data_IF_065506897120
#
_entry.id   IF_065506897120
#
_cell.length_a   1.000
_cell.length_b   1.000
_cell.length_c   1.000
_cell.angle_alpha   90.00
_cell.angle_beta   90.00
_cell.angle_gamma   90.00
#
_symmetry.space_group_name_H-M   'P 1'
#
loop_
_entity.id
_entity.type
_entity.pdbx_description
1 polymer ?
#
# COMPACT_ATOMS: atom_id res chain seq x y z
N UNK A 1 11.39 -22.46 6.90
CA UNK A 1 9.84 -22.24 7.82
C UNK A 1 10.75 -22.21 9.31
N UNK A 2 11.60 -22.77 10.08
CA UNK A 2 11.65 -22.41 11.32
C UNK A 2 13.26 -21.16 11.78
N UNK A 3 13.73 -21.59 10.11
CA UNK A 3 14.55 -20.51 10.93
C UNK A 3 13.73 -18.95 10.33
N UNK A 4 12.60 -18.54 9.02
CA UNK A 4 11.98 -17.54 8.89
C UNK A 4 11.38 -17.05 9.97
N UNK A 5 10.52 -18.21 10.50
CA UNK A 5 10.10 -17.37 11.99
C UNK A 5 11.02 -16.70 12.54
N UNK A 6 11.97 -17.53 12.91
CA UNK A 6 12.86 -16.80 14.21
C UNK A 6 13.93 -15.79 13.81
N UNK A 7 13.93 -15.12 12.13
CA UNK A 7 14.14 -13.95 11.46
C UNK A 7 13.01 -13.07 11.48
N UNK A 8 11.87 -13.33 11.25
CA UNK A 8 10.63 -12.51 11.39
C UNK A 8 10.59 -11.83 12.96
N UNK A 9 10.34 -12.83 14.49
CA UNK A 9 10.37 -12.32 15.53
C UNK A 9 11.83 -11.66 16.07
N UNK A 10 12.51 -11.59 15.62
CA UNK A 10 14.22 -10.83 15.63
C UNK A 10 13.55 -9.67 15.33
N UNK A 11 13.26 -9.75 13.47
CA UNK A 11 13.11 -8.20 13.49
C UNK A 11 11.60 -7.36 13.93
N UNK A 12 10.88 -7.89 14.33
CA UNK A 12 9.47 -7.69 15.21
C UNK A 12 9.93 -6.98 16.35
N UNK A 13 11.24 -7.24 16.84
CA UNK A 13 11.42 -7.01 18.61
C UNK A 13 12.57 -5.83 18.12
N UNK A 14 13.24 -5.92 17.05
CA UNK A 14 13.83 -4.61 16.84
C UNK A 14 13.54 -3.42 16.47
N UNK A 15 12.40 -3.62 15.58
CA UNK A 15 11.60 -2.55 15.26
C UNK A 15 10.87 -1.91 16.52
N UNK A 16 10.17 -3.14 17.30
CA UNK A 16 9.65 -2.52 18.58
C UNK A 16 10.41 -1.10 19.79
N UNK A 17 11.67 -2.18 19.69
CA UNK A 17 12.60 -1.42 20.69
C UNK A 17 13.14 0.12 19.39
N UNK A 18 13.51 0.08 18.60
CA UNK A 18 13.26 1.52 17.76
C UNK A 18 11.96 2.28 17.73
N UNK A 19 10.62 1.82 17.74
CA UNK A 19 9.54 2.62 17.94
C UNK A 19 9.77 3.24 19.44
N UNK A 20 10.51 2.86 20.15
CA UNK A 20 10.40 3.39 21.83
C UNK A 20 11.37 4.59 21.52
N UNK A 21 12.43 4.11 20.60
CA UNK A 21 13.81 5.47 20.81
C UNK A 21 13.42 6.23 19.99
N UNK A 22 12.39 6.10 18.87
CA UNK A 22 12.15 7.23 17.92
C UNK A 22 10.90 7.94 18.45
N UNK A 23 10.15 6.93 19.41
CA UNK A 23 8.75 8.12 20.22
C UNK A 23 9.24 8.98 20.98
N UNK A 24 10.66 8.32 22.21
CA UNK A 24 11.34 9.39 22.62
C UNK A 24 12.40 10.59 22.54
N UNK A 25 12.31 10.20 20.94
CA UNK A 25 13.21 11.38 20.08
C UNK A 25 12.22 12.04 19.63
N UNK A 26 11.01 11.92 19.34
CA UNK A 26 9.77 12.64 18.73
C UNK A 26 10.46 12.71 17.51
N UNK A 27 10.93 11.54 16.59
CA UNK A 27 11.57 11.48 15.11
C UNK A 27 10.19 10.54 14.31
N UNK A 28 9.28 11.21 13.95
CA UNK A 28 7.75 11.03 13.29
C UNK A 28 8.38 10.11 11.65
N UNK A 29 9.27 10.43 10.97
CA UNK A 29 9.20 9.78 9.44
C UNK A 29 10.07 8.65 10.40
N UNK A 30 11.02 8.55 11.11
CA UNK A 30 11.20 7.17 11.63
C UNK A 30 10.52 5.81 12.23
N UNK A 31 9.38 6.64 13.18
CA UNK A 31 8.16 6.29 13.15
C UNK A 31 7.19 5.73 12.36
N UNK A 32 6.75 6.41 11.65
CA UNK A 32 6.03 6.03 10.51
C UNK A 32 6.77 4.58 9.53
N UNK A 33 8.29 4.94 9.02
CA UNK A 33 8.83 3.66 8.94
C UNK A 33 8.95 2.34 9.75
N UNK A 34 9.25 2.62 10.76
CA UNK A 34 8.99 1.56 12.02
C UNK A 34 7.76 0.64 11.85
N UNK A 35 6.32 1.34 11.88
CA UNK A 35 4.85 0.62 11.77
C UNK A 35 4.93 0.35 10.22
N UNK A 36 5.60 0.81 9.51
CA UNK A 36 5.35 -0.26 7.81
C UNK A 36 6.30 -1.37 8.23
N UNK A 37 7.27 -1.39 8.31
CA UNK A 37 8.03 -2.69 8.33
C UNK A 37 7.18 -4.18 9.33
N UNK A 38 6.68 -3.49 10.73
CA UNK A 38 6.08 -3.79 11.65
C UNK A 38 4.70 -4.87 10.39
N UNK A 39 3.88 -3.94 10.05
CA UNK A 39 3.30 -4.29 9.44
C UNK A 39 3.32 -5.34 8.01
N UNK A 40 4.69 -5.16 7.61
CA UNK A 40 5.41 -6.08 6.36
C UNK A 40 5.42 -7.50 7.39
N UNK A 41 6.23 -7.44 8.57
CA UNK A 41 6.37 -8.75 9.68
C UNK A 41 5.56 -9.15 9.81
N UNK A 42 3.93 -8.40 10.22
CA UNK A 42 2.85 -9.43 10.67
C UNK A 42 1.88 -10.29 9.40
N UNK A 43 2.85 -9.32 8.36
CA UNK A 43 1.88 -10.22 6.73
C UNK A 43 2.85 -11.30 6.50
N UNK A 44 3.89 -11.63 6.61
CA UNK A 44 4.54 -12.59 6.44
C UNK A 44 4.54 -13.67 7.41
N UNK A 45 4.37 -13.49 8.49
CA UNK A 45 3.54 -14.18 9.05
C UNK A 45 1.97 -14.68 9.48
N UNK A 46 1.09 -14.28 8.49
CA UNK A 46 -0.11 -14.28 8.19
C UNK A 46 -1.02 -14.18 9.48
N UNK A 47 -0.91 -12.60 9.84
CA UNK A 47 -1.14 -12.09 10.70
C UNK A 47 -1.80 -10.52 10.31
N UNK A 48 -2.80 -10.74 9.18
CA UNK A 48 -3.39 -10.07 8.36
C UNK A 48 -4.00 -8.51 8.95
N UNK A 49 -4.36 -8.52 10.38
CA UNK A 49 -5.10 -7.97 11.12
C UNK A 49 -3.68 -7.21 12.28
N UNK A 50 -2.56 -7.82 12.77
CA UNK A 50 -1.69 -6.76 12.99
C UNK A 50 -1.24 -5.82 11.71
N UNK A 51 -0.98 -6.56 10.69
CA UNK A 51 -0.12 -6.15 9.81
C UNK A 51 -1.03 -4.78 8.89
N UNK A 52 -2.55 -4.69 9.00
CA UNK A 52 -3.30 -3.68 9.05
C UNK A 52 -3.33 -2.52 10.02
N UNK A 53 -3.08 -3.04 10.91
CA UNK A 53 -2.98 -2.16 12.40
C UNK A 53 -1.76 -1.09 12.02
N UNK A 54 -0.35 -1.71 12.08
CA UNK A 54 0.52 -1.15 11.65
C UNK A 54 0.85 0.09 10.87
N UNK A 55 0.19 -0.94 9.30
CA UNK A 55 0.32 0.05 8.12
C UNK A 55 -0.55 1.52 8.40
N UNK A 56 -2.12 1.62 8.67
CA UNK A 56 -2.81 2.22 8.91
C UNK A 56 -2.15 3.15 10.34
N UNK A 57 -1.38 2.72 11.01
CA UNK A 57 -0.03 3.84 12.36
C UNK A 57 0.58 4.72 10.95
N UNK A 58 1.31 3.79 10.36
CA UNK A 58 2.08 4.56 9.34
C UNK A 58 1.82 5.42 8.20
N UNK A 59 0.42 5.21 8.01
CA UNK A 59 -0.15 6.20 6.76
C UNK A 59 -0.27 7.57 7.56
N UNK A 60 -1.37 7.33 9.02
CA UNK A 60 -1.43 8.23 9.65
C UNK A 60 -0.42 9.15 10.06
N UNK A 61 0.82 8.89 10.09
CA UNK A 61 1.93 9.45 10.38
C UNK A 61 2.56 10.53 8.84
N UNK A 62 2.54 9.50 8.20
CA UNK A 62 3.13 10.02 6.57
C UNK A 62 1.92 11.35 6.13
N UNK A 63 0.83 10.75 6.44
CA UNK A 63 -0.64 12.18 6.49
C UNK A 63 -0.82 13.09 6.88
N UNK A 64 -0.07 12.53 7.94
CA UNK A 64 0.52 14.55 8.84
C UNK A 64 1.71 15.12 8.43
N UNK A 65 2.74 13.79 8.31
CA UNK A 65 4.00 14.42 7.52
C UNK A 65 3.98 15.39 5.95
N UNK A 66 2.62 14.74 5.33
CA UNK A 66 2.36 15.44 3.83
C UNK A 66 3.17 14.48 3.09
N UNK A 67 4.16 13.83 2.99
CA UNK A 67 4.71 12.27 2.78
C UNK A 67 4.28 11.96 1.98
N UNK A 68 4.00 12.41 0.26
CA UNK A 68 3.23 11.57 -0.51
C UNK A 68 4.11 10.14 -0.88
N UNK A 69 5.37 9.83 -1.05
CA UNK A 69 5.94 8.50 -1.32
C UNK A 69 5.59 7.47 0.09
N UNK A 70 5.96 8.01 1.02
CA UNK A 70 5.79 7.19 2.43
C UNK A 70 3.84 7.05 2.09
N UNK A 71 3.09 7.66 2.01
CA UNK A 71 1.49 7.90 2.11
C UNK A 71 1.23 6.47 0.73
N UNK A 72 1.84 6.18 -0.45
CA UNK A 72 2.16 6.09 -1.55
C UNK A 72 2.41 3.91 -0.94
N UNK A 73 3.00 4.14 -0.44
CA UNK A 73 3.94 2.99 0.35
C UNK A 73 2.91 2.14 1.15
N UNK A 74 2.07 3.10 2.53
CA UNK A 74 1.29 2.22 2.98
C UNK A 74 0.20 2.57 2.41
N UNK A 75 -0.58 3.01 1.71
CA UNK A 75 -1.78 2.86 0.75
C UNK A 75 -1.63 1.31 -0.14
N UNK A 76 -0.27 0.76 -0.47
CA UNK A 76 0.32 0.16 -1.35
C UNK A 76 0.05 -1.29 -0.88
N UNK A 77 0.66 -1.27 1.14
CA UNK A 77 0.48 -2.39 1.81
C UNK A 77 -0.92 -2.55 2.04
N UNK A 78 -1.54 -1.66 2.42
CA UNK A 78 -3.02 -1.73 2.71
C UNK A 78 -3.81 -2.45 1.98
N UNK A 79 -3.62 -2.04 0.34
CA UNK A 79 -4.23 -2.51 -0.88
C UNK A 79 -3.71 -4.45 -0.93
N UNK A 80 -2.61 -4.57 -1.00
CA UNK A 80 -2.36 -5.93 -0.45
C UNK A 80 -3.01 -6.64 0.51
N UNK A 81 -2.97 -6.22 1.66
CA UNK A 81 -3.61 -6.82 2.58
C UNK A 81 -5.34 -7.47 2.32
N UNK A 82 -5.73 -6.03 1.85
CA UNK A 82 -6.93 -6.38 1.35
C UNK A 82 -7.41 -7.12 0.74
N UNK A 83 -6.83 -7.42 -0.74
CA UNK A 83 -6.23 -8.51 -0.94
C UNK A 83 -5.99 -10.01 -0.63
N UNK A 84 -5.41 -9.95 0.30
CA UNK A 84 -5.51 -11.08 1.09
C UNK A 84 -6.13 -11.83 1.80
N UNK A 85 -7.19 -10.74 2.58
CA UNK A 85 -8.60 -11.32 2.97
C UNK A 85 -9.69 -11.36 1.71
N UNK A 86 -9.50 -11.48 0.43
CA UNK A 86 -10.79 -11.62 -0.15
C UNK A 86 -11.64 -10.68 -0.27
N UNK A 87 -11.09 -9.38 0.29
CA UNK A 87 -11.61 -7.61 -0.64
C UNK A 87 -11.12 -7.28 -1.63
N UNK A 88 -11.11 -7.42 -3.19
CA UNK A 88 -10.71 -6.72 -4.23
C UNK A 88 -11.29 -5.66 -4.46
N UNK A 89 -12.59 -5.33 -3.80
CA UNK A 89 -13.08 -3.90 -4.21
C UNK A 89 -12.18 -2.89 -3.19
N UNK A 90 -11.99 -3.17 -1.92
CA UNK A 90 -11.27 -2.50 -0.67
C UNK A 90 -9.63 -2.23 -1.17
N UNK A 91 -9.45 -3.61 -2.14
CA UNK A 91 -7.88 -3.04 -2.49
C UNK A 91 -7.84 -2.50 -3.57
N UNK A 92 -8.78 -2.41 -4.90
CA UNK A 92 -8.90 -0.96 -5.26
C UNK A 92 -9.22 0.27 -4.90
N UNK A 93 -10.04 0.19 -3.94
CA UNK A 93 -9.99 1.41 -3.82
C UNK A 93 -8.77 1.73 -2.81
N UNK A 94 -7.58 1.16 -2.05
CA UNK A 94 -6.53 1.54 -1.76
C UNK A 94 -5.39 1.64 -3.07
N UNK A 95 -5.42 0.95 -4.01
CA UNK A 95 -4.64 1.25 -5.21
C UNK A 95 -4.91 2.38 -6.15
N UNK A 96 -6.37 3.06 -5.96
CA UNK A 96 -6.84 4.67 -6.80
C UNK A 96 -6.03 5.88 -5.57
N UNK A 97 -5.85 5.39 -4.04
CA UNK A 97 -5.25 6.78 -3.47
C UNK A 97 -3.71 6.22 -3.51
N UNK A 98 -3.59 5.49 -3.78
CA UNK A 98 -2.03 5.08 -4.38
C UNK A 98 -1.55 6.18 -5.12
N UNK A 99 -2.14 5.63 -6.27
CA UNK A 99 -1.67 6.55 -7.58
C UNK A 99 -2.53 7.78 -7.92
N UNK A 100 -3.82 8.16 -7.16
CA UNK A 100 -3.98 9.68 -7.46
C UNK A 100 -3.22 10.34 -6.46
N UNK A 101 -2.16 9.73 -5.48
CA UNK A 101 -1.21 10.86 -5.16
C UNK A 101 -0.41 11.58 -6.08
N UNK A 102 -0.39 10.80 -7.36
CA UNK A 102 0.44 11.49 -8.90
C UNK A 102 0.01 11.79 -9.84
N UNK A 103 0.22 12.90 -10.51
CA UNK A 103 -0.44 13.26 -11.86
C UNK A 103 -0.29 12.22 -13.29
N UNK A 104 1.38 11.95 -12.76
CA UNK A 104 2.33 11.00 -13.79
C UNK A 104 1.83 9.61 -12.96
N UNK A 105 0.88 8.96 -14.21
CA UNK A 105 0.81 7.63 -14.09
C UNK A 105 1.88 6.10 -15.15
N UNK A 106 2.57 5.64 -15.15
CA UNK A 106 2.49 5.45 -13.44
C UNK A 106 3.59 5.96 -12.90
N UNK A 107 3.86 6.38 -11.39
CA UNK A 107 4.88 7.11 -11.13
C UNK A 107 5.46 5.95 -9.83
N UNK A 108 6.91 6.46 -10.09
CA UNK A 108 8.35 5.46 -9.36
C UNK A 108 7.92 5.49 -8.01
N UNK A 109 7.33 6.26 -7.09
CA UNK A 109 6.87 6.48 -5.64
C UNK A 109 5.86 5.28 -5.26
N UNK A 110 5.29 4.88 -6.42
CA UNK A 110 4.01 3.97 -6.40
C UNK A 110 4.52 3.01 -6.34
N UNK A 111 5.89 2.02 -6.31
CA UNK A 111 6.42 0.87 -6.53
C UNK A 111 5.51 -0.18 -7.41
N UNK A 112 5.18 -1.22 -6.95
CA UNK A 112 4.71 -2.35 -7.28
C UNK A 112 2.89 -1.76 -7.77
N UNK A 113 2.33 -0.70 -7.06
CA UNK A 113 0.89 -0.24 -6.94
C UNK A 113 0.28 -0.35 -8.74
N UNK A 114 0.91 0.18 -9.52
CA UNK A 114 0.41 0.24 -11.15
C UNK A 114 0.10 -1.18 -11.78
N UNK A 115 0.73 -2.43 -11.50
CA UNK A 115 0.56 -3.17 -11.66
C UNK A 115 -0.18 -4.33 -11.11
N UNK A 116 -0.29 -4.36 -9.74
CA UNK A 116 -1.37 -4.34 -9.07
C UNK A 116 -2.36 -3.98 -9.20
N UNK A 117 -2.95 -2.64 -9.12
CA UNK A 117 -4.02 -2.21 -10.14
C UNK A 117 -4.47 -2.50 -11.43
N UNK A 118 -3.62 -2.79 -12.24
CA UNK A 118 -3.83 -3.14 -13.66
C UNK A 118 -4.58 -4.99 -13.50
N UNK A 119 -3.39 -5.50 -12.39
CA UNK A 119 -4.17 -7.13 -11.98
C UNK A 119 -5.86 -7.21 -11.94
N UNK A 120 -6.02 -5.83 -10.26
CA UNK A 120 -7.45 -5.82 -10.25
C UNK A 120 -8.58 -5.55 -11.32
N UNK A 121 -8.07 -4.97 -11.89
CA UNK A 121 -9.04 -3.98 -13.48
C UNK A 121 -8.63 -5.49 -14.00
N UNK A 122 -7.98 -5.90 -14.06
CA UNK A 122 -8.04 -7.35 -15.28
C UNK A 122 -9.54 -8.58 -14.74
N UNK A 123 -9.77 -8.24 -13.65
CA UNK A 123 -10.40 -9.00 -12.69
C UNK A 123 -11.95 -8.22 -12.36
N UNK A 124 -11.85 -7.24 -12.08
CA UNK A 124 -13.43 -6.36 -12.08
C UNK A 124 -13.47 -5.99 -13.08
N UNK A 125 -12.88 -5.01 -14.12
CA UNK A 125 -13.14 -4.48 -15.12
C UNK A 125 -13.16 -3.17 -14.62
N UNK A 126 -12.85 -2.38 -15.68
CA UNK A 126 -13.23 -1.06 -15.34
C UNK A 126 -14.05 0.32 -15.22
N UNK A 127 -15.35 -0.12 -15.24
CA UNK A 127 -16.19 0.47 -14.76
C UNK A 127 -16.54 -0.22 -13.18
N UNK A 128 -15.23 -0.55 -12.64
CA UNK A 128 -15.31 -1.01 -10.93
C UNK A 128 -14.09 0.08 -10.60
N UNK A 129 -12.82 0.42 -11.48
CA UNK A 129 -11.94 1.51 -11.41
C UNK A 129 -12.67 2.53 -11.60
N UNK A 130 -13.44 3.07 -12.29
CA UNK A 130 -14.15 4.46 -12.24
C UNK A 130 -15.33 4.35 -11.21
N UNK A 131 -15.97 3.14 -10.80
CA UNK A 131 -16.61 4.10 -9.82
C UNK A 131 -16.14 4.04 -7.96
N UNK A 132 -14.42 2.98 -8.16
CA UNK A 132 -13.64 2.87 -7.05
C UNK A 132 -12.91 5.12 -7.55
N UNK A 133 -12.60 5.13 -8.15
CA UNK A 133 -12.03 6.38 -8.75
C UNK A 133 -12.55 7.52 -7.88
N UNK A 134 -14.30 7.66 -8.56
CA UNK A 134 -15.22 8.50 -8.27
C UNK A 134 -15.32 8.40 -5.94
N UNK A 135 -15.55 7.43 -5.97
CA UNK A 135 -15.47 7.51 -4.84
C UNK A 135 -14.38 7.78 -3.58
N UNK A 136 -13.15 7.49 -4.01
CA UNK A 136 -11.72 7.61 -3.08
C UNK A 136 -11.55 9.40 -3.79
N UNK A 137 -11.44 9.78 -4.50
CA UNK A 137 -11.30 10.80 -5.18
C UNK A 137 -12.47 12.17 -5.45
N UNK A 138 -13.21 11.80 -5.49
CA UNK A 138 -14.21 12.58 -5.87
C UNK A 138 -14.39 13.10 -7.53
N UNK A 139 -13.37 13.15 -7.86
CA UNK A 139 -13.11 13.48 -9.63
C UNK A 139 -13.32 12.35 -10.57
N UNK A 140 -13.35 12.81 -11.90
CA UNK A 140 -13.63 11.56 -13.02
C UNK A 140 -12.35 11.27 -13.03
N UNK A 141 -12.00 9.25 -13.47
CA UNK A 141 -11.31 8.94 -13.81
C UNK A 141 -10.22 9.60 -15.20
N UNK A 142 -9.19 9.84 -14.96
CA UNK A 142 -8.22 10.46 -16.05
C UNK A 142 -8.50 9.60 -16.96
N UNK A 143 -8.20 9.85 -18.47
CA UNK A 143 -8.48 9.01 -19.39
C UNK A 143 -6.88 9.01 -19.76
N UNK A 144 -5.77 9.19 -19.81
CA UNK A 144 -4.09 9.12 -19.75
C UNK A 144 -4.47 7.70 -18.33
N UNK A 145 -4.42 7.80 -17.53
CA UNK A 145 -4.31 6.50 -16.67
C UNK A 145 -5.59 5.28 -17.16
N UNK A 146 -6.60 5.58 -17.81
CA UNK A 146 -7.28 4.26 -18.81
C UNK A 146 -6.56 3.52 -19.64
N UNK A 147 -5.80 4.66 -20.97
CA UNK A 147 -5.27 3.95 -21.37
C UNK A 147 -3.67 3.27 -20.83
N UNK A 148 -3.24 4.07 -20.02
CA UNK A 148 -1.83 3.41 -19.99
C UNK A 148 -2.42 1.80 -18.93
N UNK A 149 -3.27 2.23 -18.11
CA UNK A 149 -3.86 0.43 -17.42
C UNK A 149 -4.27 -0.49 -18.39
N UNK A 150 -5.42 0.04 -19.44
CA UNK A 150 -5.38 -0.99 -20.82
C UNK A 150 -4.23 -1.36 -21.47
N UNK A 151 -3.10 -0.33 -21.93
CA UNK A 151 -1.90 -1.44 -21.81
C UNK A 151 -1.08 -2.21 -21.29
N UNK A 152 -1.39 -1.83 -20.05
CA UNK A 152 -0.64 -2.92 -18.91
C UNK A 152 -1.38 -4.40 -19.32
N UNK A 153 -2.51 -3.96 -19.36
CA UNK A 153 -3.37 -5.12 -19.34
C UNK A 153 -2.98 -6.28 -20.44
N UNK A 154 -2.89 -5.94 -21.84
CA UNK A 154 -2.50 -6.21 -22.41
C UNK A 154 -1.47 -6.47 -23.05
N UNK A 155 -0.10 -6.47 -22.44
CA UNK A 155 1.29 -6.88 -23.22
C UNK A 155 1.43 -8.12 -22.11
N UNK A 156 1.85 -8.78 -23.48
CA UNK A 156 2.45 -9.77 -23.08
C UNK A 156 3.44 -10.12 -22.25
N UNK A 157 3.14 -11.67 -20.95
CA UNK A 157 3.97 -11.68 -19.80
C UNK A 157 5.20 -12.08 -20.43
N UNK A 158 6.41 -11.61 -20.73
CA UNK A 158 7.80 -12.07 -21.40
C UNK A 158 8.13 -13.20 -20.65
#
# INVERSE_FOLDING_TARGET
MAQDRGDLATAEQWYRKALEIFEALGNRPSLASSYHQLGMVAQLRGDLATAEQWSRKSLEIEEALGNRPGRARSYGQLGLLAEARGDPTAALDWMVHCVALFPEFPHPATGPGPHHLARLIASLGMPALEASWQRCTGATLPAQLCTAITEMINQPKA
#
